data_IF_169871677152
#
_entry.id   IF_169871677152
#
_cell.length_a   1.000
_cell.length_b   1.000
_cell.length_c   1.000
_cell.angle_alpha   90.00
_cell.angle_beta   90.00
_cell.angle_gamma   90.00
#
_symmetry.space_group_name_H-M   'P 1'
#
loop_
_entity.id
_entity.type
_entity.pdbx_description
1 polymer ?
#
# COMPACT_ATOMS: atom_id res chain seq x y z
N UNK A 1 -7.35 3.72 16.06
CA UNK A 1 -8.26 3.00 15.53
C UNK A 1 -8.40 2.33 14.33
N UNK A 2 -8.72 0.83 14.31
CA UNK A 2 -8.67 -0.09 13.00
C UNK A 2 -8.58 0.65 11.73
N UNK A 3 -7.64 1.02 11.17
CA UNK A 3 -8.09 1.61 9.18
C UNK A 3 -9.25 0.66 8.90
N UNK A 4 -9.47 -0.32 9.01
CA UNK A 4 -10.47 -1.51 8.45
C UNK A 4 -11.91 -0.76 8.88
N UNK A 5 -11.98 -0.42 10.24
CA UNK A 5 -13.18 0.22 11.03
C UNK A 5 -13.68 1.93 9.90
N UNK A 6 -12.33 2.42 10.37
CA UNK A 6 -12.52 3.56 9.25
C UNK A 6 -12.73 3.50 7.87
N UNK A 7 -12.70 2.86 7.41
CA UNK A 7 -12.60 2.48 5.95
C UNK A 7 -14.03 2.26 6.04
N UNK A 8 -15.03 1.21 6.62
CA UNK A 8 -16.52 0.58 6.49
C UNK A 8 -17.25 1.91 7.20
N UNK A 9 -16.49 3.11 7.77
CA UNK A 9 -17.30 3.81 8.04
C UNK A 9 -17.69 5.23 7.06
N UNK A 10 -16.34 5.53 6.58
CA UNK A 10 -16.54 6.62 5.67
C UNK A 10 -16.59 6.45 4.77
N UNK A 11 -16.15 5.12 3.83
CA UNK A 11 -17.28 4.97 2.62
C UNK A 11 -18.55 5.05 2.56
N UNK A 12 -19.57 4.80 3.56
CA UNK A 12 -21.13 4.84 3.56
C UNK A 12 -21.03 6.88 3.74
N UNK A 13 -20.38 7.68 4.22
CA UNK A 13 -20.20 9.20 4.14
C UNK A 13 -20.08 9.49 2.49
N UNK A 14 -19.44 8.45 1.50
CA UNK A 14 -18.86 9.05 0.42
C UNK A 14 -17.00 9.14 0.60
N UNK A 15 -16.69 9.23 1.69
CA UNK A 15 -14.78 9.30 1.98
C UNK A 15 -14.08 8.16 1.02
N UNK A 16 -13.34 9.13 0.12
CA UNK A 16 -12.32 7.96 -0.95
C UNK A 16 -11.59 7.36 0.49
N UNK A 17 -11.39 5.79 -0.09
CA UNK A 17 -10.52 5.13 1.16
C UNK A 17 -9.20 5.55 1.35
N UNK A 18 -8.75 5.57 2.64
CA UNK A 18 -7.84 6.16 3.31
C UNK A 18 -6.58 5.69 2.86
N UNK A 19 -5.35 5.84 2.24
CA UNK A 19 -4.31 5.16 1.41
C UNK A 19 -3.14 5.49 2.46
N UNK A 20 -2.12 4.85 2.55
CA UNK A 20 -1.01 4.48 3.82
C UNK A 20 0.30 5.87 3.26
N UNK A 21 -0.10 6.21 1.67
CA UNK A 21 0.73 6.92 1.42
C UNK A 21 0.81 8.42 2.45
N UNK A 22 -0.06 9.23 2.25
CA UNK A 22 -0.02 10.37 3.00
C UNK A 22 0.03 9.97 4.63
N UNK A 23 -0.13 9.10 4.99
CA UNK A 23 0.03 8.88 6.40
C UNK A 23 1.72 8.39 7.17
N UNK A 24 2.36 8.28 6.11
CA UNK A 24 3.80 7.81 6.11
C UNK A 24 4.91 9.07 5.69
N UNK A 25 4.38 10.34 4.82
CA UNK A 25 4.27 11.44 5.12
C UNK A 25 4.40 12.31 6.38
N UNK A 26 2.85 12.32 7.22
CA UNK A 26 2.88 12.80 8.37
C UNK A 26 3.73 12.09 9.08
N UNK A 27 3.99 11.01 9.27
CA UNK A 27 5.06 10.00 10.52
C UNK A 27 6.27 11.07 10.14
N UNK A 28 7.08 11.03 8.27
CA UNK A 28 8.31 11.64 8.46
C UNK A 28 8.48 13.47 8.41
N UNK A 29 7.58 14.13 8.54
CA UNK A 29 7.17 15.02 9.19
C UNK A 29 7.31 15.39 11.06
N UNK A 30 7.28 14.65 11.12
CA UNK A 30 7.77 14.53 12.99
C UNK A 30 6.06 14.51 14.31
N UNK A 31 5.02 14.05 13.26
CA UNK A 31 4.03 14.12 13.91
C UNK A 31 3.86 12.29 14.45
N UNK A 32 4.40 12.63 16.13
CA UNK A 32 4.68 11.08 16.42
C UNK A 32 3.12 11.28 17.83
N UNK A 33 1.96 12.43 17.44
CA UNK A 33 0.71 11.93 18.13
C UNK A 33 -0.70 12.23 16.82
N UNK A 34 -1.32 11.12 17.26
CA UNK A 34 -2.45 11.21 16.26
C UNK A 34 -3.43 12.44 16.12
N UNK A 35 -3.03 13.33 16.86
CA UNK A 35 -4.31 14.52 17.14
C UNK A 35 -4.07 15.49 16.39
N UNK A 36 -2.41 15.39 16.06
CA UNK A 36 -1.94 16.58 14.61
C UNK A 36 -2.65 16.38 13.23
N UNK A 37 -3.27 14.93 13.10
CA UNK A 37 -3.60 14.42 11.96
C UNK A 37 -5.24 14.85 11.77
N UNK A 38 -5.95 14.90 13.10
CA UNK A 38 -7.53 15.50 13.31
C UNK A 38 -7.35 16.90 13.01
N UNK A 39 -6.39 17.69 13.95
CA UNK A 39 -6.32 19.30 13.63
C UNK A 39 -6.32 19.79 12.13
N UNK A 40 -5.22 18.98 11.50
CA UNK A 40 -5.35 19.26 10.41
C UNK A 40 -6.34 18.87 9.18
N UNK A 41 -7.32 17.89 9.54
CA UNK A 41 -8.35 17.37 9.14
C UNK A 41 -9.70 18.54 9.58
N UNK A 42 -9.64 19.36 11.09
CA UNK A 42 -10.64 19.65 11.58
C UNK A 42 -10.36 21.31 10.45
N UNK A 43 -9.01 22.04 10.55
CA UNK A 43 -8.78 23.18 9.99
C UNK A 43 -9.04 23.28 8.92
N UNK A 44 -8.73 21.66 7.55
CA UNK A 44 -9.16 21.72 6.91
C UNK A 44 -11.21 21.96 6.12
N UNK A 45 -11.42 21.35 7.28
CA UNK A 45 -13.07 21.83 7.07
C UNK A 45 -13.53 22.81 7.60
N UNK A 46 -13.12 23.25 8.67
CA UNK A 46 -13.46 24.59 8.88
C UNK A 46 -12.99 25.78 7.64
N UNK A 47 -11.89 26.20 7.37
CA UNK A 47 -11.47 26.26 6.31
C UNK A 47 -12.55 26.23 5.00
N UNK A 48 -12.36 24.93 4.95
CA UNK A 48 -13.85 24.79 3.38
C UNK A 48 -15.29 25.09 3.51
N UNK A 49 -15.68 25.08 5.03
CA UNK A 49 -16.85 25.61 5.18
C UNK A 49 -17.04 27.41 5.15
N UNK A 50 -16.00 28.18 6.07
CA UNK A 50 -15.95 29.32 6.17
C UNK A 50 -15.55 29.93 4.78
N UNK A 51 -14.83 29.13 3.71
CA UNK A 51 -14.30 30.07 2.71
C UNK A 51 -14.53 29.51 1.50
N UNK A 52 -15.95 28.62 1.50
CA UNK A 52 -16.42 27.45 0.16
C UNK A 52 -16.03 28.57 -1.06
N UNK A 53 -16.94 29.94 -1.00
CA UNK A 53 -17.05 30.72 -2.20
C UNK A 53 -16.05 31.01 -2.74
N UNK A 54 -15.16 31.81 -1.77
CA UNK A 54 -13.67 31.78 -2.08
C UNK A 54 -12.70 30.94 -2.89
N UNK A 55 -12.34 29.89 -2.06
CA UNK A 55 -11.93 28.69 -2.43
C UNK A 55 -12.06 28.06 -3.71
N UNK A 56 -13.55 28.02 -4.07
CA UNK A 56 -13.61 27.64 -5.39
C UNK A 56 -12.91 28.33 -6.75
N UNK A 57 -13.06 29.87 -6.05
CA UNK A 57 -12.34 31.03 -7.08
C UNK A 57 -11.09 30.73 -7.34
N UNK A 58 -10.25 30.68 -6.14
CA UNK A 58 -8.70 30.37 -5.99
C UNK A 58 -8.68 28.79 -6.84
N UNK A 59 -9.08 28.02 -6.32
CA UNK A 59 -9.18 26.07 -6.87
C UNK A 59 -8.98 26.39 -8.57
N UNK A 60 -10.04 27.59 -9.57
CA UNK A 60 -10.41 27.15 -10.63
C UNK A 60 -9.10 28.35 -11.48
N UNK A 61 -8.22 29.00 -10.34
CA UNK A 61 -7.09 30.04 -11.19
C UNK A 61 -6.24 29.16 -11.03
N UNK A 62 -6.05 27.84 -10.37
CA UNK A 62 -4.89 26.75 -10.21
C UNK A 62 -4.51 26.07 -11.86
N UNK A 63 -3.59 26.25 -12.59
CA UNK A 63 -3.09 25.88 -13.76
C UNK A 63 -3.30 24.98 -13.97
N UNK A 64 -4.02 23.92 -14.27
CA UNK A 64 -4.03 22.23 -14.80
C UNK A 64 -2.53 21.59 -15.51
N UNK A 65 -1.86 22.59 -15.35
CA UNK A 65 -0.36 22.34 -16.12
C UNK A 65 0.75 21.92 -14.57
N UNK A 66 0.34 23.01 -14.06
CA UNK A 66 1.07 22.30 -12.28
C UNK A 66 0.49 20.86 -11.98
N UNK A 67 -1.11 20.48 -11.84
CA UNK A 67 -0.95 19.53 -11.61
C UNK A 67 -0.46 17.99 -11.93
N UNK A 68 -0.41 18.28 -13.92
CA UNK A 68 -0.53 17.63 -14.71
C UNK A 68 1.75 16.94 -14.25
N UNK A 69 2.27 17.72 -14.14
CA UNK A 69 4.05 18.03 -13.89
C UNK A 69 4.08 17.40 -12.46
N UNK A 70 3.38 17.95 -11.22
CA UNK A 70 3.48 17.51 -10.25
C UNK A 70 3.23 15.91 -9.55
N UNK A 71 2.07 15.34 -10.31
CA UNK A 71 1.37 14.03 -10.53
C UNK A 71 2.59 12.89 -11.51
N UNK A 72 2.66 13.97 -12.50
CA UNK A 72 4.22 13.42 -13.58
C UNK A 72 5.40 12.65 -13.01
N UNK A 73 5.50 13.97 -12.07
CA UNK A 73 6.83 14.18 -11.37
C UNK A 73 6.74 12.77 -10.23
N UNK A 74 5.62 12.56 -9.55
CA UNK A 74 5.40 11.65 -8.34
C UNK A 74 5.08 10.48 -8.86
N UNK A 75 4.65 10.08 -10.00
CA UNK A 75 4.37 9.32 -10.72
C UNK A 75 5.84 8.58 -11.13
N UNK A 76 6.76 9.20 -11.84
CA UNK A 76 8.25 9.05 -12.37
C UNK A 76 9.35 8.46 -10.77
N UNK A 77 8.87 9.53 -9.70
CA UNK A 77 9.83 9.02 -8.56
C UNK A 77 9.04 7.20 -8.12
N UNK A 78 8.04 7.46 -8.36
CA UNK A 78 7.44 5.87 -7.13
C UNK A 78 7.72 4.94 -8.48
N UNK A 79 7.93 5.11 -9.53
CA UNK A 79 8.46 4.29 -10.56
C UNK A 79 10.21 3.58 -10.52
N UNK A 80 10.56 4.72 -10.25
CA UNK A 80 11.98 4.51 -10.25
C UNK A 80 11.94 3.83 -8.79
N UNK A 81 11.71 4.12 -7.41
CA UNK A 81 11.60 3.86 -6.60
C UNK A 81 11.13 2.21 -6.39
N UNK A 82 10.16 1.97 -7.11
CA UNK A 82 9.68 0.23 -7.78
C UNK A 82 10.95 -0.58 -8.46
N UNK A 83 11.33 0.35 -9.04
CA UNK A 83 13.02 -0.48 -9.76
C UNK A 83 13.72 -0.48 -8.51
N UNK A 84 13.89 0.24 -7.90
CA UNK A 84 15.13 0.20 -6.88
C UNK A 84 14.74 -0.77 -5.75
N UNK A 85 13.63 -1.16 -5.64
CA UNK A 85 13.77 -2.61 -4.47
C UNK A 85 13.36 -3.74 -5.72
N UNK A 86 13.62 -4.02 -6.98
CA UNK A 86 13.69 -4.81 -7.61
C UNK A 86 15.08 -5.22 -8.05
N UNK A 87 15.78 -4.00 -7.90
CA UNK A 87 17.86 -4.71 -8.42
C UNK A 87 18.43 -4.94 -7.36
N UNK A 88 17.84 -5.05 -5.90
CA UNK A 88 18.44 -5.45 -4.69
C UNK A 88 18.22 -7.31 -4.50
N UNK A 89 17.97 -7.61 -5.32
CA UNK A 89 17.50 -9.28 -5.93
C UNK A 89 18.43 -9.80 -6.39
N UNK A 90 19.22 -10.69 -5.80
CA UNK A 90 20.73 -11.24 -6.44
C UNK A 90 20.58 -12.18 -7.71
N UNK A 91 19.58 -12.52 -7.58
CA UNK A 91 19.03 -13.54 -8.82
C UNK A 91 18.29 -12.95 -10.57
N UNK A 92 19.07 -12.85 -11.44
CA UNK A 92 18.79 -12.34 -12.91
C UNK A 92 17.60 -12.58 -13.10
N UNK A 93 16.92 -14.38 -12.94
CA UNK A 93 15.79 -14.78 -13.49
C UNK A 93 14.91 -14.21 -11.96
N UNK A 94 14.82 -13.69 -11.25
CA UNK A 94 13.95 -13.53 -10.23
C UNK A 94 14.02 -12.20 -10.47
N UNK A 95 14.60 -11.17 -10.92
CA UNK A 95 14.36 -9.84 -11.49
C UNK A 95 13.63 -9.59 -12.03
N UNK A 96 13.55 -10.64 -13.55
CA UNK A 96 13.02 -10.02 -14.83
C UNK A 96 11.97 -10.85 -14.68
N UNK A 97 11.34 -12.35 -13.61
CA UNK A 97 10.31 -12.28 -13.56
C UNK A 97 9.11 -11.12 -12.54
N UNK A 98 9.90 -10.63 -11.71
CA UNK A 98 9.26 -9.31 -10.72
C UNK A 98 9.09 -8.66 -11.42
N UNK A 99 9.96 -8.05 -12.39
CA UNK A 99 9.48 -6.89 -13.56
C UNK A 99 8.61 -7.26 -14.21
N UNK A 100 8.69 -8.68 -15.40
CA UNK A 100 7.32 -8.80 -16.11
C UNK A 100 6.30 -8.37 -15.32
N UNK A 101 6.09 -9.05 -14.24
CA UNK A 101 4.54 -9.30 -13.23
C UNK A 101 4.30 -7.38 -13.06
N UNK A 102 4.82 -6.51 -12.45
CA UNK A 102 4.69 -5.48 -12.69
C UNK A 102 4.59 -4.62 -13.94
N UNK A 103 5.22 -4.75 -15.28
CA UNK A 103 4.85 -4.26 -16.34
C UNK A 103 3.44 -4.79 -16.84
N UNK A 104 3.16 -6.26 -16.66
CA UNK A 104 1.73 -6.96 -17.17
C UNK A 104 0.91 -6.23 -16.20
N UNK A 105 0.89 -6.07 -14.81
CA UNK A 105 0.00 -5.36 -14.23
C UNK A 105 -0.47 -3.96 -14.58
N UNK A 106 0.50 -3.24 -14.59
CA UNK A 106 0.66 -1.81 -15.50
C UNK A 106 0.01 -1.25 -16.61
N UNK A 107 0.35 -2.38 -17.82
CA UNK A 107 0.08 -2.89 -18.95
C UNK A 107 -1.90 -3.17 -18.70
N UNK A 108 -2.32 -3.94 -17.61
CA UNK A 108 -3.22 -4.23 -17.95
C UNK A 108 -4.43 -3.25 -17.05
N UNK A 109 -3.88 -2.39 -16.07
CA UNK A 109 -4.28 -1.03 -15.24
C UNK A 109 -4.78 -0.06 -16.76
N UNK A 110 -3.76 0.19 -17.34
CA UNK A 110 -4.43 1.43 -18.40
C UNK A 110 -5.08 0.56 -19.60
N UNK A 111 -4.93 -0.31 -19.80
CA UNK A 111 -5.95 -0.73 -20.77
C UNK A 111 -7.31 -1.15 -20.78
N UNK A 112 -7.50 -1.55 -19.30
CA UNK A 112 -8.83 -1.83 -18.74
C UNK A 112 -9.57 -0.98 -18.40
N UNK A 113 -9.39 0.10 -17.88
CA UNK A 113 -9.16 1.51 -17.21
C UNK A 113 -10.43 1.27 -16.01
N UNK A 114 -9.74 -0.45 -15.16
CA UNK A 114 -10.76 -0.77 -14.28
C UNK A 114 -9.71 -1.13 -13.60
N UNK A 115 -9.01 -1.21 -12.47
CA UNK A 115 -8.15 -1.16 -10.96
C UNK A 115 -8.35 -2.87 -10.91
N UNK A 116 -9.36 -3.35 -10.62
CA UNK A 116 -9.89 -4.30 -10.38
C UNK A 116 -9.50 -5.70 -11.63
N UNK A 117 -9.38 -5.06 -13.02
CA UNK A 117 -9.17 -6.41 -13.85
C UNK A 117 -7.90 -5.83 -14.00
N UNK A 118 -6.48 -5.12 -13.73
CA UNK A 118 -5.51 -4.85 -13.82
C UNK A 118 -4.55 -6.02 -12.63
N UNK A 119 -5.16 -5.77 -10.88
CA UNK A 119 -5.38 -6.39 -10.33
C UNK A 119 -5.14 -7.76 -10.39
N UNK A 120 -5.98 -8.30 -10.70
CA UNK A 120 -6.20 -10.14 -10.98
C UNK A 120 -5.81 -10.09 -11.69
N UNK A 121 -5.11 -9.92 -12.76
CA UNK A 121 -4.33 -10.02 -14.31
C UNK A 121 -2.64 -9.75 -13.87
N UNK A 122 -2.42 -9.03 -12.93
CA UNK A 122 -1.21 -9.50 -12.10
C UNK A 122 -1.07 -10.32 -11.15
N UNK A 123 -2.02 -10.70 -10.33
CA UNK A 123 -2.11 -11.73 -9.39
C UNK A 123 -2.16 -13.16 -10.26
N UNK A 124 -3.15 -13.36 -11.39
CA UNK A 124 -2.61 -14.59 -12.50
C UNK A 124 -1.39 -14.97 -13.02
N UNK A 125 -0.64 -13.58 -13.12
CA UNK A 125 0.43 -13.46 -13.48
C UNK A 125 1.29 -13.81 -13.16
N UNK A 126 1.70 -13.04 -11.94
CA UNK A 126 2.28 -14.02 -10.18
C UNK A 126 2.37 -15.30 -9.85
N UNK A 127 0.80 -15.60 -9.79
CA UNK A 127 0.62 -17.04 -9.51
C UNK A 127 1.53 -17.93 -10.60
N UNK A 128 1.33 -17.76 -12.44
CA UNK A 128 1.21 -18.57 -13.27
C UNK A 128 3.48 -18.67 -13.45
N UNK A 129 3.33 -17.50 -12.99
CA UNK A 129 5.34 -18.14 -13.23
C UNK A 129 5.97 -18.35 -11.82
N UNK A 130 4.71 -18.36 -10.06
CA UNK A 130 5.28 -19.32 -9.39
C UNK A 130 5.18 -21.08 -9.51
N UNK A 131 4.03 -20.95 -10.67
CA UNK A 131 3.47 -22.48 -11.01
C UNK A 131 4.73 -22.74 -11.68
N UNK A 132 5.30 -22.06 -12.80
CA UNK A 132 6.23 -22.76 -13.87
C UNK A 132 7.71 -23.11 -12.75
N UNK A 133 7.78 -22.03 -12.13
CA UNK A 133 9.41 -22.03 -10.87
C UNK A 133 9.25 -23.08 -10.28
N UNK A 134 8.12 -23.36 -9.66
CA UNK A 134 8.38 -24.04 -8.03
C UNK A 134 7.77 -25.73 -8.47
N UNK A 135 7.01 -25.80 -9.44
CA UNK A 135 6.24 -27.15 -9.96
C UNK A 135 5.04 -27.52 -8.85
N UNK A 136 4.40 -28.44 -9.10
CA UNK A 136 2.74 -28.19 -7.97
C UNK A 136 3.36 -28.99 -7.18
N UNK A 137 4.23 -30.04 -6.93
CA UNK A 137 4.90 -31.15 -5.69
C UNK A 137 5.22 -30.29 -4.81
N UNK A 138 6.22 -29.14 -5.04
CA UNK A 138 7.07 -28.27 -3.98
C UNK A 138 6.01 -27.26 -4.10
N UNK A 139 5.25 -26.46 -4.25
CA UNK A 139 4.36 -25.74 -3.62
C UNK A 139 3.53 -26.46 -2.80
N UNK A 140 3.17 -27.07 -3.25
CA UNK A 140 2.30 -28.46 -1.72
C UNK A 140 3.03 -28.30 -0.73
N UNK A 141 3.84 -28.78 -0.79
CA UNK A 141 5.14 -29.15 0.06
C UNK A 141 5.60 -27.92 1.40
N UNK A 142 5.79 -26.56 0.41
CA UNK A 142 6.00 -25.55 1.00
C UNK A 142 4.83 -25.16 1.83
N UNK A 143 3.45 -24.98 1.27
CA UNK A 143 1.77 -24.56 1.55
C UNK A 143 1.86 -25.36 3.07
N UNK A 144 2.25 -26.96 3.14
CA UNK A 144 1.77 -27.61 4.47
C UNK A 144 3.19 -27.08 5.38
N UNK A 145 4.26 -26.38 5.00
CA UNK A 145 5.42 -26.08 5.81
C UNK A 145 4.53 -24.94 6.58
N UNK A 146 4.57 -23.57 5.56
CA UNK A 146 3.64 -22.41 5.92
C UNK A 146 2.69 -22.77 6.89
N UNK A 147 1.76 -23.45 6.46
CA UNK A 147 0.79 -24.03 7.41
C UNK A 147 1.34 -24.40 8.86
N UNK A 148 2.69 -24.89 9.23
CA UNK A 148 3.53 -25.45 10.52
C UNK A 148 4.00 -24.46 10.72
N UNK A 149 4.68 -23.88 10.16
CA UNK A 149 5.52 -22.26 10.78
C UNK A 149 4.39 -21.40 11.07
N UNK A 150 3.88 -21.15 10.93
CA UNK A 150 2.82 -20.07 11.65
C UNK A 150 2.04 -20.73 12.50
N UNK A 151 1.58 -21.88 12.76
CA UNK A 151 1.34 -22.66 14.08
C UNK A 151 2.45 -22.32 15.35
N UNK A 152 3.65 -22.47 14.66
CA UNK A 152 4.85 -22.80 15.72
C UNK A 152 5.13 -20.58 15.97
N UNK A 153 5.18 -19.79 15.15
CA UNK A 153 5.34 -18.90 15.65
C UNK A 153 4.61 -18.57 17.07
N UNK A 154 3.07 -18.83 16.57
CA UNK A 154 2.35 -19.08 17.76
C UNK A 154 2.62 -19.09 19.00
N UNK A 155 2.82 -20.53 19.15
CA UNK A 155 3.08 -21.78 20.17
C UNK A 155 4.66 -20.64 20.86
N UNK A 156 5.54 -19.86 19.83
CA UNK A 156 7.07 -19.08 20.19
C UNK A 156 6.80 -18.53 21.47
N UNK A 157 5.91 -16.89 20.71
CA UNK A 157 4.95 -16.24 20.67
C UNK A 157 5.04 -15.92 22.31
N UNK A 158 3.81 -16.93 22.50
CA UNK A 158 3.39 -17.55 24.10
C UNK A 158 4.43 -17.79 24.68
N UNK A 159 5.15 -18.50 24.30
CA UNK A 159 6.37 -18.90 25.05
C UNK A 159 7.03 -17.73 25.76
N UNK A 160 7.28 -16.84 25.12
CA UNK A 160 8.24 -15.60 25.35
C UNK A 160 7.84 -15.10 26.48
N UNK A 161 5.98 -14.74 25.80
CA UNK A 161 5.14 -14.10 27.03
C UNK A 161 5.03 -14.08 28.01
N UNK A 162 4.89 -15.70 28.50
CA UNK A 162 5.00 -16.77 29.27
C UNK A 162 6.34 -16.62 30.02
N UNK A 163 7.67 -16.72 29.56
CA UNK A 163 8.84 -16.45 29.91
C UNK A 163 9.46 -14.98 30.69
N UNK A 164 8.95 -14.10 29.96
CA UNK A 164 9.16 -12.48 30.11
C UNK A 164 8.08 -12.37 31.54
N UNK A 165 7.16 -13.07 31.63
CA UNK A 165 6.44 -12.98 33.40
C UNK A 165 6.74 -13.47 34.14
N UNK A 166 7.92 -14.45 34.02
CA UNK A 166 8.34 -15.27 35.38
C UNK A 166 9.63 -14.58 35.52
N UNK A 167 10.20 -13.93 34.53
CA UNK A 167 11.60 -12.89 34.86
C UNK A 167 10.94 -11.58 36.06
N UNK A 168 9.65 -11.03 35.61
CA UNK A 168 9.33 -9.71 36.29
C UNK A 168 8.62 -10.11 37.41
N UNK A 169 9.24 -11.74 37.98
CA UNK A 169 8.09 -11.90 39.88
C UNK A 169 9.66 -12.38 40.05
#
# INVERSE_FOLDING_TARGET
>A
MSIGVMNMIGCWFGSIPHGSAGLAGQYRFGARTEVSIIFLGLLKLLVGVLFSSSLIGLLQFFPRSILAVMLFVSGAELAMASRAINLDVDKDEIQRENYLVMLVTMGMLVAFKNDGIGFVAGCVAAVLLFWQRVGWRETMKRLKMWKRWGKNDRDEDGRKRCQRRRLLR
#
